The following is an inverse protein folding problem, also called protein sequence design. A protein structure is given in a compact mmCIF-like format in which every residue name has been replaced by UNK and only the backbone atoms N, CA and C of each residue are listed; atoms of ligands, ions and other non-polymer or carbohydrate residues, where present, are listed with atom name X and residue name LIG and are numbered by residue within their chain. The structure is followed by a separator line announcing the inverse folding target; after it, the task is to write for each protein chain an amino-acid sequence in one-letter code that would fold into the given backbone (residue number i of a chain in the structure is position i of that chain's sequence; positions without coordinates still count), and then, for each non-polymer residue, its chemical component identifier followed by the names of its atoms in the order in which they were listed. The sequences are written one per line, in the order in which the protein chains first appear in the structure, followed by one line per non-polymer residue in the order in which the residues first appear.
data_IF_600889693190
#
_entry.id   IF_600889693190
#
_cell.length_a   1.000
_cell.length_b   1.000
_cell.length_c   1.000
_cell.angle_alpha   90.00
_cell.angle_beta   90.00
_cell.angle_gamma   90.00
#
_symmetry.space_group_name_H-M   'P 1'
#
loop_
_entity.id
_entity.type
_entity.pdbx_description
1 polymer ?
#
# COMPACT_ATOMS: atom_id res chain seq x y z
N UNK A 1 -16.15 -6.19 -18.57
CA UNK A 1 -15.34 -7.32 -17.85
C UNK A 1 -16.69 -8.80 -18.82
N UNK A 2 -17.87 -8.75 -17.94
CA UNK A 2 -18.55 -9.34 -18.67
C UNK A 2 -19.37 -9.14 -20.15
N UNK A 3 -19.05 -8.29 -20.40
CA UNK A 3 -19.23 -7.81 -21.88
C UNK A 3 -18.23 -8.65 -22.94
N UNK A 4 -16.95 -8.53 -22.36
CA UNK A 4 -15.62 -9.23 -23.43
C UNK A 4 -15.42 -10.88 -22.16
N UNK A 5 -16.36 -11.24 -22.22
CA UNK A 5 -16.51 -12.74 -21.62
C UNK A 5 -15.19 -12.78 -20.56
N UNK A 6 -14.57 -11.80 -19.71
CA UNK A 6 -13.59 -11.65 -18.60
C UNK A 6 -14.43 -11.98 -17.64
N UNK A 7 -13.93 -12.83 -16.77
CA UNK A 7 -14.32 -13.66 -15.17
C UNK A 7 -13.73 -12.36 -14.33
N UNK A 8 -14.77 -12.20 -13.22
CA UNK A 8 -14.71 -11.23 -12.26
C UNK A 8 -15.27 -11.59 -11.07
N UNK A 9 -14.71 -11.39 -10.03
CA UNK A 9 -15.02 -11.56 -8.80
C UNK A 9 -15.51 -10.13 -7.72
N UNK A 10 -16.07 -10.38 -6.76
CA UNK A 10 -16.51 -9.35 -6.45
C UNK A 10 -16.08 -9.52 -4.77
N UNK A 11 -14.73 -8.73 -4.42
CA UNK A 11 -14.36 -9.17 -3.09
C UNK A 11 -15.37 -8.32 -2.23
N UNK A 12 -15.27 -9.76 -1.11
CA UNK A 12 -15.77 -9.03 0.44
C UNK A 12 -15.62 -7.98 1.49
N UNK A 13 -14.99 -7.64 0.57
CA UNK A 13 -14.39 -6.04 1.79
C UNK A 13 -15.13 -5.01 1.95
N UNK A 14 -15.16 -4.29 2.90
CA UNK A 14 -15.65 -2.83 3.54
C UNK A 14 -15.40 -1.66 2.54
N UNK A 15 -13.85 -1.53 1.92
CA UNK A 15 -13.21 -0.25 1.24
C UNK A 15 -12.60 -0.70 0.27
N UNK A 16 -12.67 0.30 -0.53
CA UNK A 16 -11.23 -0.12 -1.91
C UNK A 16 -9.90 0.40 -1.54
N UNK A 17 -9.26 -0.24 -1.27
CA UNK A 17 -7.65 -0.50 -0.61
C UNK A 17 -7.00 0.07 -1.84
N UNK A 18 -5.88 0.37 -1.73
CA UNK A 18 -5.20 1.29 -2.67
C UNK A 18 -5.97 2.27 -4.11
N UNK A 19 -7.00 2.34 -3.85
CA UNK A 19 -7.94 3.56 -4.45
C UNK A 19 -7.41 5.03 -4.15
N UNK A 20 -7.62 6.14 -5.03
CA UNK A 20 -7.85 7.22 -4.55
C UNK A 20 -8.73 7.54 -3.43
N UNK A 21 -10.04 6.66 -2.95
CA UNK A 21 -10.90 6.53 -1.73
C UNK A 21 -10.13 6.62 -0.62
N UNK A 22 -9.01 6.20 -0.56
CA UNK A 22 -7.55 6.21 0.54
C UNK A 22 -7.46 7.63 0.89
N UNK A 23 -7.55 8.89 0.02
CA UNK A 23 -6.68 9.88 -0.06
C UNK A 23 -7.16 11.10 1.16
N UNK A 24 -8.52 10.74 1.82
CA UNK A 24 -8.62 11.34 2.78
C UNK A 24 -8.35 11.42 4.12
N UNK A 25 -7.83 10.00 4.31
CA UNK A 25 -6.96 10.15 5.20
C UNK A 25 -5.59 10.19 5.84
N UNK A 26 -4.80 10.77 4.76
CA UNK A 26 -3.35 10.92 4.34
C UNK A 26 -2.64 11.36 5.16
N UNK A 27 -3.35 12.78 5.78
CA UNK A 27 -2.55 13.30 6.77
C UNK A 27 -2.57 12.71 8.51
N UNK A 28 -3.42 12.09 9.16
CA UNK A 28 -3.73 11.37 10.14
C UNK A 28 -2.90 10.03 9.94
N UNK A 29 -2.78 9.43 9.03
CA UNK A 29 -1.76 8.05 9.11
C UNK A 29 -0.72 8.55 8.69
N UNK A 30 -0.40 9.70 7.75
CA UNK A 30 1.09 9.68 7.95
C UNK A 30 1.90 10.74 9.37
N UNK A 31 0.85 11.00 10.31
CA UNK A 31 1.50 11.48 11.23
C UNK A 31 1.35 10.71 12.18
N UNK A 32 0.47 9.70 12.60
CA UNK A 32 0.54 8.39 13.13
C UNK A 32 2.10 7.94 12.74
N UNK A 33 2.18 7.70 11.49
CA UNK A 33 3.77 6.78 11.34
C UNK A 33 5.05 7.76 11.26
N UNK A 34 5.03 8.44 11.53
CA UNK A 34 5.99 9.42 11.54
C UNK A 34 6.98 9.25 12.77
N UNK A 35 6.39 9.02 13.98
CA UNK A 35 7.31 9.05 15.01
C UNK A 35 7.57 7.49 15.43
N UNK A 36 7.57 6.79 14.07
CA UNK A 36 7.94 5.10 14.22
C UNK A 36 9.08 4.98 13.24
N UNK A 37 10.00 4.27 14.24
CA UNK A 37 11.36 3.72 13.80
C UNK A 37 11.14 2.56 13.09
N UNK A 38 11.57 2.58 12.14
CA UNK A 38 11.46 1.32 11.07
C UNK A 38 13.17 0.66 10.87
N UNK A 39 12.96 -0.58 11.60
CA UNK A 39 13.93 -1.32 11.15
C UNK A 39 14.62 -1.99 10.05
N UNK A 40 15.95 -2.14 9.79
CA UNK A 40 16.16 -2.60 8.53
C UNK A 40 15.85 -4.02 8.71
N UNK A 41 15.30 -4.76 7.38
CA UNK A 41 15.11 -5.93 7.38
C UNK A 41 16.39 -6.84 7.69
N UNK A 42 16.32 -7.68 8.60
CA UNK A 42 17.37 -8.52 9.36
C UNK A 42 17.57 -9.49 7.86
N UNK A 43 16.69 -10.14 7.16
CA UNK A 43 16.06 -10.83 5.92
C UNK A 43 15.56 -10.36 4.81
N UNK A 44 16.07 -11.21 3.56
CA UNK A 44 15.70 -10.12 2.44
C UNK A 44 13.85 -10.15 2.50
N UNK A 45 13.73 -9.09 2.25
CA UNK A 45 12.72 -8.72 2.01
C UNK A 45 11.99 -7.93 0.43
N UNK A 46 11.23 -8.69 -0.21
CA UNK A 46 11.00 -8.68 -1.56
C UNK A 46 9.42 -7.60 -0.88
N UNK A 47 9.36 -6.29 -1.82
CA UNK A 47 8.15 -5.58 -1.97
C UNK A 47 7.35 -5.25 -2.96
N UNK A 48 6.30 -5.45 -2.69
CA UNK A 48 5.16 -5.27 -3.89
C UNK A 48 4.67 -3.82 -4.53
N UNK A 49 5.56 -2.82 -3.23
CA UNK A 49 5.29 -1.68 -4.26
C UNK A 49 6.64 -1.13 -5.22
N UNK A 50 7.61 -2.26 -5.17
CA UNK A 50 9.07 -2.07 -5.71
C UNK A 50 9.26 -2.91 -7.15
N UNK A 51 8.28 -4.55 -6.37
CA UNK A 51 8.38 -5.21 -7.26
C UNK A 51 9.92 -5.87 -7.29
N UNK A 52 10.08 -5.98 -6.02
CA UNK A 52 11.89 -6.42 -5.75
C UNK A 52 12.05 -6.22 -4.30
N UNK A 53 13.73 -6.54 -4.53
CA UNK A 53 14.25 -6.25 -2.67
C UNK A 53 13.42 -4.71 -1.92
N UNK A 54 13.33 -4.65 -1.02
CA UNK A 54 13.29 -3.08 -0.39
C UNK A 54 14.77 -3.27 0.37
N UNK A 55 15.10 -2.19 0.43
CA UNK A 55 16.84 -1.31 0.85
C UNK A 55 16.14 -0.35 1.89
N UNK A 56 14.98 0.31 2.00
CA UNK A 56 15.04 1.49 2.81
C UNK A 56 13.11 1.50 3.44
N UNK A 57 13.24 1.35 4.49
CA UNK A 57 11.70 1.28 5.09
C UNK A 57 11.68 2.50 6.00
N UNK A 58 11.03 3.28 5.70
CA UNK A 58 10.48 4.79 6.73
C UNK A 58 9.32 4.70 6.41
N UNK A 59 8.87 5.52 7.05
CA UNK A 59 6.94 6.52 7.04
C UNK A 59 6.61 6.26 6.20
N UNK A 60 6.84 6.67 4.89
CA UNK A 60 6.42 7.01 3.47
C UNK A 60 6.54 5.92 2.95
N UNK A 61 7.27 4.77 2.46
CA UNK A 61 7.35 3.59 2.16
C UNK A 61 6.05 2.97 2.86
N UNK A 62 5.36 2.85 4.03
CA UNK A 62 4.33 2.39 4.43
C UNK A 62 2.98 3.42 3.95
N UNK A 63 2.77 4.51 3.62
CA UNK A 63 2.36 4.97 3.44
C UNK A 63 1.80 5.15 2.03
N UNK A 64 3.31 4.52 0.99
CA UNK A 64 3.25 4.60 0.16
C UNK A 64 2.82 2.96 -0.72
N UNK A 65 2.72 1.46 0.49
CA UNK A 65 2.23 1.18 0.30
C UNK A 65 0.83 0.55 0.39
N UNK A 66 0.17 1.60 1.02
CA UNK A 66 -1.62 1.90 1.37
C UNK A 66 -1.47 2.35 -0.23
N UNK A 67 -1.29 3.24 -0.59
CA UNK A 67 -1.80 4.81 -1.31
C UNK A 67 -0.92 5.49 -2.67
N UNK A 68 0.17 4.70 -3.06
CA UNK A 68 1.00 4.99 -3.96
C UNK A 68 0.10 5.35 -5.43
N UNK A 69 0.26 6.84 -5.84
CA UNK A 69 -0.03 7.13 -7.15
C UNK A 69 0.33 6.63 -8.40
N UNK A 70 -0.35 5.51 -9.42
CA UNK A 70 0.24 5.80 -10.11
C UNK A 70 0.32 6.30 -11.28
#
# INVERSE_FOLDING_TARGET
MKANEIIGVRLPVQFAFHSSLIDPIALEYTAFLKPRTLQSPKINMVSSLYGGKAVSLDYRYLWDVVRRRK
#
